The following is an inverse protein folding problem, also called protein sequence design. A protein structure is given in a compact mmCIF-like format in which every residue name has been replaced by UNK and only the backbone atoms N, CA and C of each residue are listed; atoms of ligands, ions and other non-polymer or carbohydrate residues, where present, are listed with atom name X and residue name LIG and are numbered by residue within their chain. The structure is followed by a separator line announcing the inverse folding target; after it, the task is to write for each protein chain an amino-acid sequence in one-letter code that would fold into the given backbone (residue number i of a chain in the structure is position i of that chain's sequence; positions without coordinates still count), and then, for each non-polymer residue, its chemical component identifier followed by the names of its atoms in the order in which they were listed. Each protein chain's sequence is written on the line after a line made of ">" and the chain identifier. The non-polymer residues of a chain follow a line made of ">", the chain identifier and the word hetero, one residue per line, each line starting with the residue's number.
data_IF_156209090572
#
_entry.id   IF_156209090572
#
_cell.length_a   1.000
_cell.length_b   1.000
_cell.length_c   1.000
_cell.angle_alpha   90.00
_cell.angle_beta   90.00
_cell.angle_gamma   90.00
#
_symmetry.space_group_name_H-M   'P 1'
#
loop_
_entity.id
_entity.type
_entity.pdbx_description
1 polymer ?
#
# COMPACT_ATOMS: atom_id res chain seq x y z
N UNK A 1 52.44 15.13 11.34
CA UNK A 1 51.91 14.57 10.07
C UNK A 1 50.09 15.06 10.14
N UNK A 2 49.73 15.97 9.31
CA UNK A 2 48.13 16.53 9.04
C UNK A 2 47.70 14.92 8.60
N UNK A 3 46.77 14.92 9.18
CA UNK A 3 45.83 13.97 8.18
C UNK A 3 44.91 14.86 7.38
N UNK A 4 44.93 15.68 6.50
CA UNK A 4 44.22 15.54 5.34
C UNK A 4 42.61 15.29 5.29
N UNK A 5 41.96 15.50 6.18
CA UNK A 5 40.18 15.21 5.59
C UNK A 5 40.02 15.42 4.71
N UNK A 6 40.02 14.51 3.85
CA UNK A 6 39.27 14.41 2.73
C UNK A 6 37.70 14.36 2.31
N UNK A 7 37.24 15.78 2.68
CA UNK A 7 35.48 15.83 3.00
C UNK A 7 35.17 15.29 1.56
N UNK A 8 33.90 14.16 2.00
CA UNK A 8 33.27 13.71 1.37
C UNK A 8 32.67 14.47 0.32
N UNK A 9 32.84 14.69 -1.10
CA UNK A 9 31.61 15.10 -1.68
C UNK A 9 30.44 14.85 -1.82
N UNK A 10 29.30 15.51 -2.16
CA UNK A 10 27.81 15.27 -1.95
C UNK A 10 27.58 13.73 -2.98
N UNK A 11 27.62 13.87 -3.79
CA UNK A 11 28.26 12.14 -4.68
C UNK A 11 28.35 11.39 -3.70
N UNK A 12 29.41 11.36 -3.02
CA UNK A 12 30.29 10.13 -2.81
C UNK A 12 29.40 9.99 -1.13
N UNK A 13 28.64 10.88 -0.88
CA UNK A 13 27.46 10.82 0.61
C UNK A 13 26.31 9.87 0.11
N UNK A 14 25.75 10.57 -1.44
CA UNK A 14 24.55 9.82 -1.74
C UNK A 14 24.71 8.31 -1.96
N UNK A 15 25.74 8.33 -2.73
CA UNK A 15 26.01 6.61 -2.97
C UNK A 15 26.62 5.69 -1.85
N UNK A 16 27.25 6.23 -1.17
CA UNK A 16 27.53 5.31 0.42
C UNK A 16 25.88 4.92 0.98
N UNK A 17 25.06 6.88 1.46
CA UNK A 17 23.46 5.98 1.76
C UNK A 17 22.59 4.90 0.54
N UNK A 18 23.14 5.11 -0.61
CA UNK A 18 22.55 4.08 -1.77
C UNK A 18 22.85 2.99 -1.59
N UNK A 19 24.18 2.31 -0.73
CA UNK A 19 24.81 1.57 -0.47
C UNK A 19 24.37 0.84 0.22
N UNK A 20 24.46 1.51 1.53
CA UNK A 20 24.03 1.45 3.02
C UNK A 20 22.42 0.83 2.81
N UNK A 21 21.77 1.47 2.42
CA UNK A 21 20.14 1.22 2.18
C UNK A 21 19.52 -0.14 1.62
N UNK A 22 20.18 0.28 0.03
CA UNK A 22 19.42 0.12 -1.45
C UNK A 22 20.33 -1.18 -1.83
N UNK A 23 22.23 -1.59 -1.57
CA UNK A 23 22.88 -2.53 -1.76
C UNK A 23 23.21 -2.00 -3.11
N UNK A 24 23.10 -1.13 -3.89
CA UNK A 24 23.44 -0.38 -4.59
C UNK A 24 25.17 -0.40 -4.69
N UNK A 25 25.68 -1.03 -5.72
CA UNK A 25 26.83 -0.98 -6.03
C UNK A 25 27.64 0.75 -7.16
N UNK A 26 28.47 0.92 -6.53
CA UNK A 26 29.21 1.97 -7.03
C UNK A 26 29.63 2.36 -8.88
N UNK A 27 29.19 3.06 -9.47
CA UNK A 27 29.66 3.10 -10.98
C UNK A 27 30.80 2.20 -11.34
N UNK A 28 32.40 2.75 -10.30
CA UNK A 28 32.87 2.13 -10.10
C UNK A 28 33.82 0.75 -9.71
N UNK A 29 32.78 -0.39 -9.75
CA UNK A 29 32.17 -1.27 -8.94
C UNK A 29 31.34 -2.66 -10.08
N UNK A 30 31.04 -1.61 -10.96
CA UNK A 30 30.22 -2.49 -12.06
C UNK A 30 30.94 -3.17 -12.75
N UNK A 31 30.58 -4.69 -12.92
CA UNK A 31 31.48 -5.24 -14.20
C UNK A 31 31.64 -4.05 -15.50
N UNK A 32 33.02 -4.26 -15.98
CA UNK A 32 33.25 -3.20 -17.01
C UNK A 32 33.16 -4.51 -18.20
N UNK A 33 32.03 -5.21 -18.89
CA UNK A 33 31.96 -5.86 -20.01
C UNK A 33 32.22 -5.09 -20.98
N UNK A 34 31.93 -3.55 -21.10
CA UNK A 34 31.72 -2.91 -22.10
C UNK A 34 32.63 -1.69 -21.94
N UNK A 35 33.59 -0.92 -22.23
CA UNK A 35 34.53 0.07 -22.29
C UNK A 35 33.33 1.82 -21.63
N UNK A 36 33.99 1.83 -20.23
CA UNK A 36 33.08 2.91 -20.42
C UNK A 36 31.35 2.84 -19.70
N UNK A 37 30.52 2.61 -18.64
CA UNK A 37 29.57 2.31 -18.01
C UNK A 37 28.80 3.93 -18.46
N UNK A 38 28.12 4.35 -19.29
CA UNK A 38 27.65 5.30 -19.12
C UNK A 38 26.75 6.14 -18.22
N UNK A 39 26.76 7.36 -17.81
CA UNK A 39 25.80 7.95 -16.81
C UNK A 39 24.77 6.79 -16.80
N UNK A 40 24.14 7.46 -17.87
CA UNK A 40 22.57 7.29 -18.36
C UNK A 40 22.31 5.58 -17.97
N UNK A 41 23.16 4.66 -18.36
CA UNK A 41 23.00 3.03 -17.81
C UNK A 41 23.52 2.96 -16.29
N UNK A 42 24.00 3.82 -15.85
CA UNK A 42 24.61 3.99 -13.91
C UNK A 42 23.30 4.33 -13.12
N UNK A 43 22.64 5.66 -13.89
CA UNK A 43 21.54 5.45 -13.04
C UNK A 43 20.27 4.98 -13.62
N UNK A 44 19.79 4.65 -14.44
CA UNK A 44 18.79 2.79 -15.08
C UNK A 44 19.02 2.00 -14.09
N UNK A 45 20.50 1.34 -13.82
CA UNK A 45 20.91 0.46 -12.38
C UNK A 45 20.43 0.84 -11.38
N UNK A 46 20.76 1.97 -10.77
CA UNK A 46 20.36 2.40 -9.74
C UNK A 46 19.41 2.34 -9.44
N UNK A 47 18.10 2.64 -10.31
CA UNK A 47 17.23 3.38 -9.78
C UNK A 47 16.07 2.34 -10.23
N UNK A 48 16.52 1.05 -10.89
CA UNK A 48 15.48 -0.28 -11.08
C UNK A 48 16.43 -1.21 -9.56
N UNK A 49 18.07 -1.02 -8.79
CA UNK A 49 17.73 -1.40 -7.97
C UNK A 49 17.03 -0.98 -6.45
N UNK A 50 16.85 0.27 -6.48
CA UNK A 50 16.11 0.97 -5.41
C UNK A 50 14.45 0.34 -5.42
N UNK A 51 14.03 0.33 -6.86
CA UNK A 51 12.68 0.28 -7.08
C UNK A 51 12.58 -1.23 -6.57
N UNK A 52 13.19 -2.42 -7.04
CA UNK A 52 13.15 -3.98 -6.66
C UNK A 52 13.14 -3.81 -4.88
N UNK A 53 14.47 -3.12 -4.63
CA UNK A 53 14.29 -3.06 -2.83
C UNK A 53 13.11 -2.68 -2.33
N UNK A 54 12.53 -1.46 -2.69
CA UNK A 54 11.53 -1.21 -2.04
C UNK A 54 9.98 -1.91 -2.59
N UNK A 55 9.87 -2.48 -3.81
CA UNK A 55 9.11 -3.32 -4.09
C UNK A 55 9.30 -5.13 -3.20
N UNK A 56 10.34 -5.31 -2.71
CA UNK A 56 10.61 -6.48 -1.75
C UNK A 56 10.24 -6.07 -0.77
N UNK A 57 10.93 -4.74 -0.25
CA UNK A 57 10.54 -4.70 1.56
C UNK A 57 8.97 -4.22 1.66
N UNK A 58 8.58 -3.85 0.93
CA UNK A 58 6.89 -3.61 0.77
C UNK A 58 6.13 -4.91 0.85
N UNK A 59 6.28 -5.65 0.17
CA UNK A 59 5.78 -7.47 -0.19
C UNK A 59 6.14 -8.00 1.05
N UNK A 60 7.13 -7.99 1.45
CA UNK A 60 8.05 -8.37 3.16
C UNK A 60 6.81 -7.47 4.12
N UNK A 61 6.68 -6.57 4.30
CA UNK A 61 6.08 -5.79 4.80
C UNK A 61 4.89 -5.79 5.46
N UNK A 62 4.09 -6.37 4.06
CA UNK A 62 2.56 -6.57 4.18
C UNK A 62 2.44 -7.98 4.80
N UNK A 63 3.37 -8.67 4.42
CA UNK A 63 2.92 -10.35 4.45
C UNK A 63 3.19 -10.50 5.76
N UNK A 64 3.85 -9.81 6.56
CA UNK A 64 3.82 -9.73 8.41
C UNK A 64 2.80 -9.63 9.00
N UNK A 65 1.52 -9.09 8.04
CA UNK A 65 0.51 -8.21 8.94
C UNK A 65 -0.71 -8.84 8.62
N UNK A 66 -1.23 -9.70 9.32
CA UNK A 66 -2.55 -10.24 9.14
C UNK A 66 -3.62 -9.64 8.78
N UNK A 67 -3.73 -8.16 9.45
CA UNK A 67 -5.22 -7.33 9.14
C UNK A 67 -4.90 -6.94 7.49
N UNK A 68 -3.44 -7.25 6.89
CA UNK A 68 -3.19 -6.68 5.08
C UNK A 68 -3.70 -7.61 4.63
N UNK A 69 -4.10 -9.25 4.91
CA UNK A 69 -4.22 -10.18 3.83
C UNK A 69 -4.68 -9.94 2.19
N UNK A 70 -5.77 -9.31 2.78
CA UNK A 70 -6.84 -8.81 1.47
C UNK A 70 -5.91 -7.93 0.75
N UNK A 71 -5.76 -7.04 1.61
CA UNK A 71 -4.42 -5.66 0.11
C UNK A 71 -3.19 -6.27 0.16
N UNK A 72 -2.69 -7.38 0.69
CA UNK A 72 -1.19 -7.89 0.36
C UNK A 72 -1.57 -9.07 -1.23
N UNK A 73 -2.85 -9.64 -0.73
CA UNK A 73 -3.34 -10.61 -1.47
C UNK A 73 -3.75 -10.30 -2.80
N UNK A 74 -4.20 -9.34 -3.20
CA UNK A 74 -4.94 -8.44 -4.28
C UNK A 74 -4.25 -7.50 -5.01
N UNK A 75 -3.21 -6.22 -3.91
CA UNK A 75 -2.66 -5.02 -4.42
C UNK A 75 -1.14 -5.19 -5.09
N UNK A 76 -1.14 -5.71 -6.64
CA UNK A 76 0.13 -6.09 -7.11
C UNK A 76 0.66 -5.05 -7.43
N UNK A 77 0.94 -3.82 -7.44
CA UNK A 77 1.77 -2.89 -7.39
C UNK A 77 2.09 -1.80 -6.25
N UNK A 78 3.54 -1.57 -5.96
CA UNK A 78 3.43 -0.66 -4.83
C UNK A 78 3.41 0.62 -5.15
N UNK A 79 2.40 1.70 -4.11
CA UNK A 79 2.51 2.94 -4.39
C UNK A 79 1.07 3.24 -4.56
N UNK A 80 0.66 4.52 -4.94
CA UNK A 80 -0.73 5.02 -4.96
C UNK A 80 -1.28 4.59 -6.73
N UNK A 81 -2.29 3.97 -6.61
CA UNK A 81 -2.94 4.33 -7.73
C UNK A 81 -3.81 5.67 -7.94
N UNK A 82 -3.66 5.89 -9.05
CA UNK A 82 -3.77 7.20 -9.54
C UNK A 82 -5.49 8.08 -9.20
N UNK A 83 -5.81 8.82 -8.90
CA UNK A 83 -7.47 9.23 -8.59
C UNK A 83 -8.19 8.48 -7.64
N UNK A 84 -7.79 7.19 -6.83
CA UNK A 84 -8.37 6.50 -5.69
C UNK A 84 -8.86 7.55 -4.66
N UNK A 85 -7.57 8.55 -4.04
CA UNK A 85 -7.87 9.12 -3.31
C UNK A 85 -7.28 10.55 -3.01
N UNK A 86 -8.44 11.68 -2.87
CA UNK A 86 -8.69 12.95 -2.82
C UNK A 86 -8.72 14.05 -1.27
N UNK A 87 -7.80 12.78 -0.11
CA UNK A 87 -7.83 13.15 0.99
C UNK A 87 -9.04 13.87 1.58
N UNK A 88 -10.41 13.28 0.88
CA UNK A 88 -11.84 13.30 1.55
C UNK A 88 -11.88 12.46 3.08
N UNK A 89 -13.44 12.44 3.88
CA UNK A 89 -13.43 11.39 4.62
C UNK A 89 -13.53 9.94 4.21
N UNK A 90 -14.19 9.92 2.87
CA UNK A 90 -14.52 8.44 2.36
C UNK A 90 -13.24 8.01 1.82
N UNK A 91 -12.08 8.84 1.26
CA UNK A 91 -10.58 8.20 0.75
C UNK A 91 -10.32 7.63 1.80
N UNK A 92 -10.60 8.22 3.24
CA UNK A 92 -9.72 7.68 4.26
C UNK A 92 -10.22 6.55 5.02
N UNK A 93 -11.89 6.29 4.49
CA UNK A 93 -12.45 5.28 5.19
C UNK A 93 -12.24 4.54 4.21
N UNK A 94 -12.14 4.09 3.01
CA UNK A 94 -11.48 3.48 1.31
C UNK A 94 -10.27 3.31 2.31
N UNK A 95 -9.23 3.43 2.56
CA UNK A 95 -8.04 3.91 2.93
C UNK A 95 -7.86 2.20 4.16
N UNK A 96 -8.47 2.83 5.41
CA UNK A 96 -8.99 1.63 6.41
C UNK A 96 -9.76 0.39 6.13
N UNK A 97 -10.61 0.23 4.88
CA UNK A 97 -11.56 -0.42 4.69
C UNK A 97 -10.59 -1.42 3.72
N UNK A 98 -9.99 -1.22 2.78
CA UNK A 98 -8.69 -1.58 1.97
C UNK A 98 -7.95 -2.68 2.81
N UNK A 99 -7.11 -1.77 4.09
CA UNK A 99 -6.15 -2.27 4.98
C UNK A 99 -7.23 -3.24 6.37
N UNK A 100 -8.51 -3.53 6.18
CA UNK A 100 -8.92 -4.59 7.03
C UNK A 100 -9.10 -4.04 8.17
N UNK A 101 -9.03 -2.58 8.55
CA UNK A 101 -9.27 -1.47 9.97
C UNK A 101 -10.29 -0.96 9.78
N UNK A 102 -11.30 -0.72 9.18
CA UNK A 102 -12.59 -0.18 9.44
C UNK A 102 -13.20 -0.32 10.65
N UNK A 103 -13.23 1.01 11.32
CA UNK A 103 -14.06 1.16 12.65
C UNK A 103 -15.48 0.61 12.95
N UNK A 104 -15.84 -0.47 12.50
CA UNK A 104 -17.07 -0.97 12.45
C UNK A 104 -17.47 -1.21 14.33
N UNK A 105 -18.56 -1.38 14.22
CA UNK A 105 -19.43 -1.95 15.51
C UNK A 105 -18.74 -3.32 15.66
N UNK A 106 -18.30 -4.45 15.44
CA UNK A 106 -17.60 -5.38 15.75
C UNK A 106 -16.47 -5.31 16.40
N UNK A 107 -15.04 -4.24 15.46
CA UNK A 107 -14.03 -3.70 16.03
C UNK A 107 -14.30 -3.26 17.10
N UNK A 108 -15.23 -1.97 17.17
CA UNK A 108 -15.36 -1.11 18.54
C UNK A 108 -15.84 -1.91 19.25
N UNK A 109 -16.46 -2.53 19.45
CA UNK A 109 -17.35 -3.54 20.66
C UNK A 109 -16.11 -4.00 21.62
N UNK A 110 -15.16 -4.36 21.20
CA UNK A 110 -14.00 -4.98 21.29
C UNK A 110 -13.51 -3.93 22.65
N UNK A 111 -13.41 -2.51 22.78
CA UNK A 111 -12.79 -1.52 22.90
C UNK A 111 -13.86 -0.53 24.52
N UNK A 112 -15.37 -0.82 23.81
CA UNK A 112 -16.24 0.30 24.34
C UNK A 112 -17.63 -0.87 24.54
N UNK A 113 -18.07 -0.34 25.58
CA UNK A 113 -19.43 -1.34 25.91
C UNK A 113 -20.72 -0.78 24.97
N UNK A 114 -20.70 -1.32 24.04
CA UNK A 114 -21.76 -1.85 22.64
C UNK A 114 -21.78 -2.76 22.30
N UNK A 115 -22.88 -2.98 21.97
CA UNK A 115 -23.22 -4.45 20.90
C UNK A 115 -22.47 -4.33 19.73
N UNK A 116 -22.32 -5.30 19.18
CA UNK A 116 -21.59 -5.99 17.14
C UNK A 116 -22.57 -5.50 16.31
N UNK A 117 -24.31 -6.06 16.41
CA UNK A 117 -24.83 -5.63 15.54
C UNK A 117 -25.08 -4.62 14.77
N UNK A 118 -25.11 -4.70 13.78
CA UNK A 118 -25.23 -3.71 12.45
C UNK A 118 -26.53 -2.79 12.79
N UNK A 119 -26.53 -1.52 13.09
CA UNK A 119 -27.46 -0.91 13.29
C UNK A 119 -28.61 -0.72 11.96
N UNK A 120 -28.08 -0.81 10.49
CA UNK A 120 -28.76 -1.06 9.92
C UNK A 120 -29.64 -1.52 9.29
N UNK A 121 -29.27 -3.46 9.48
CA UNK A 121 -30.16 -4.40 9.04
C UNK A 121 -30.98 -5.25 10.71
N UNK A 122 -30.10 -4.76 12.21
CA UNK A 122 -30.48 -5.26 13.15
C UNK A 122 -29.99 -6.73 13.14
N UNK A 123 -29.74 -7.41 12.34
CA UNK A 123 -29.87 -8.90 12.34
C UNK A 123 -27.91 -9.43 12.37
N UNK A 124 -27.31 -9.55 11.93
CA UNK A 124 -26.20 -9.72 11.88
C UNK A 124 -24.95 -8.58 12.52
N UNK A 125 -24.15 -9.19 12.88
CA UNK A 125 -22.41 -8.20 13.49
C UNK A 125 -22.04 -7.27 12.65
N UNK A 126 -21.60 -6.15 12.41
CA UNK A 126 -21.63 -5.18 11.63
C UNK A 126 -19.93 -5.41 11.39
N UNK A 127 -19.34 -6.43 10.58
CA UNK A 127 -18.05 -6.79 9.64
C UNK A 127 -17.62 -5.59 8.71
N UNK A 128 -16.70 -5.55 8.42
CA UNK A 128 -16.78 -4.79 7.55
C UNK A 128 -16.87 -5.34 5.98
N UNK A 129 -16.73 -6.32 5.88
CA UNK A 129 -17.32 -7.44 4.56
C UNK A 129 -19.12 -6.84 4.85
N UNK A 130 -19.55 -6.62 5.94
CA UNK A 130 -21.22 -6.87 5.69
C UNK A 130 -21.45 -4.99 5.81
N UNK A 131 -20.48 -4.54 6.02
CA UNK A 131 -20.63 -3.07 5.54
C UNK A 131 -20.29 -2.40 4.31
N UNK A 132 -19.26 -3.06 3.45
CA UNK A 132 -18.84 -3.34 2.22
C UNK A 132 -19.99 -3.78 1.08
N UNK A 133 -20.73 -4.41 1.47
CA UNK A 133 -21.99 -5.46 1.15
C UNK A 133 -23.29 -4.33 1.62
N UNK A 134 -23.12 -3.86 2.26
CA UNK A 134 -24.37 -3.09 2.44
C UNK A 134 -25.79 -4.28 3.07
N UNK A 135 -25.15 -4.89 4.00
CA UNK A 135 -26.23 -5.65 4.85
C UNK A 135 -26.34 -7.07 3.29
N UNK A 136 -26.42 -7.13 2.38
CA UNK A 136 -26.38 -8.20 1.54
C UNK A 136 -25.17 -9.38 1.75
N UNK A 137 -26.02 -10.67 0.94
CA UNK A 137 -24.78 -11.66 0.80
C UNK A 137 -25.00 -12.18 -0.45
N UNK A 138 -24.10 -11.68 -1.42
CA UNK A 138 -24.48 -12.18 -3.01
C UNK A 138 -23.54 -13.34 -2.99
N UNK A 139 -23.50 -14.31 -3.89
CA UNK A 139 -22.76 -15.35 -3.82
C UNK A 139 -21.60 -15.42 -4.17
N UNK A 140 -20.99 -14.13 -5.21
CA UNK A 140 -19.98 -13.61 -5.42
C UNK A 140 -18.77 -12.30 -4.16
N UNK A 141 -19.79 -12.52 -3.31
CA UNK A 141 -19.02 -11.54 -2.18
C UNK A 141 -17.77 -10.89 -2.12
N UNK A 142 -16.78 -12.15 -2.07
CA UNK A 142 -15.17 -11.70 -2.25
C UNK A 142 -15.08 -10.75 -3.59
N UNK A 143 -15.65 -11.40 -4.51
CA UNK A 143 -15.21 -10.40 -6.00
C UNK A 143 -15.92 -9.32 -6.05
N UNK A 144 -16.79 -8.63 -5.31
CA UNK A 144 -17.74 -8.17 -5.00
C UNK A 144 -16.82 -6.81 -4.14
N UNK A 145 -16.62 -7.12 -3.16
CA UNK A 145 -16.03 -6.36 -2.07
C UNK A 145 -14.21 -6.01 -2.72
N UNK A 146 -13.58 -7.00 -3.52
CA UNK A 146 -12.46 -6.57 -4.50
C UNK A 146 -12.57 -5.28 -5.07
N UNK A 147 -14.13 -5.42 -5.56
CA UNK A 147 -14.01 -4.57 -7.23
C UNK A 147 -14.43 -2.89 -6.71
N UNK A 148 -15.37 -2.90 -5.89
CA UNK A 148 -15.74 -1.96 -4.19
C UNK A 148 -14.57 -1.52 -3.64
N UNK A 149 -13.53 -1.82 -3.24
CA UNK A 149 -12.40 -1.42 -2.49
C UNK A 149 -10.35 -1.24 -3.58
N UNK A 150 -11.25 -1.29 -4.86
CA UNK A 150 -10.15 -1.23 -5.71
C UNK A 150 -9.07 -2.15 -5.83
N UNK A 151 -9.14 -3.37 -5.79
CA UNK A 151 -8.11 -4.75 -5.75
C UNK A 151 -8.86 -5.27 -6.48
N UNK A 152 -9.59 -5.28 -7.52
CA UNK A 152 -9.71 -6.07 -8.96
C UNK A 152 -9.57 -5.79 -9.92
N UNK A 153 -8.94 -6.17 -10.77
CA UNK A 153 -8.42 -5.54 -12.75
C UNK A 153 -10.02 -5.12 -12.64
N UNK A 154 -11.02 -5.43 -12.82
CA UNK A 154 -12.50 -4.57 -13.23
C UNK A 154 -13.10 -3.94 -12.58
N UNK A 155 -11.85 -3.53 -11.62
CA UNK A 155 -12.34 -2.19 -10.43
C UNK A 155 -12.40 -0.43 -11.61
N UNK A 156 -13.72 0.00 -11.66
CA UNK A 156 -13.89 0.99 -12.14
C UNK A 156 -13.43 2.27 -11.22
N UNK A 157 -13.22 3.45 -11.50
CA UNK A 157 -13.12 5.03 -10.95
C UNK A 157 -14.35 4.73 -9.81
N UNK A 158 -15.33 5.09 -10.80
CA UNK A 158 -16.92 5.08 -10.55
C UNK A 158 -17.31 3.99 -9.35
N UNK A 159 -17.20 2.64 -9.43
CA UNK A 159 -17.37 1.89 -8.22
C UNK A 159 -16.62 1.67 -7.05
N UNK A 160 -15.28 2.54 -6.84
CA UNK A 160 -14.66 2.72 -5.90
C UNK A 160 -15.05 4.50 -5.14
N UNK A 161 -15.38 5.12 -5.92
CA UNK A 161 -16.46 6.82 -5.97
C UNK A 161 -17.71 6.46 -4.97
N UNK A 162 -18.51 5.29 -5.84
CA UNK A 162 -19.62 5.35 -4.83
C UNK A 162 -19.78 4.44 -3.53
N UNK A 163 -18.07 3.46 -3.87
CA UNK A 163 -18.19 2.68 -2.18
C UNK A 163 -17.60 3.74 -1.51
N UNK A 164 -16.77 4.90 -1.43
CA UNK A 164 -16.61 6.31 -1.28
C UNK A 164 -17.51 6.88 0.09
N UNK A 165 -18.55 7.51 -1.06
CA UNK A 165 -20.13 7.98 -1.03
C UNK A 165 -21.04 6.74 0.35
N UNK A 166 -21.07 5.76 0.17
CA UNK A 166 -21.46 4.60 1.03
C UNK A 166 -21.19 5.09 2.23
N UNK A 167 -19.41 4.35 2.24
CA UNK A 167 -18.54 4.36 3.15
C UNK A 167 -18.57 6.14 4.06
N UNK A 168 -19.00 7.36 3.42
CA UNK A 168 -19.08 8.07 4.52
C UNK A 168 -20.23 8.66 5.15
N UNK A 169 -21.59 7.79 3.85
CA UNK A 169 -22.70 8.15 5.13
C UNK A 169 -23.06 6.84 5.62
N UNK A 170 -22.26 5.90 5.88
CA UNK A 170 -22.77 4.50 7.06
C UNK A 170 -21.95 5.60 8.29
N UNK A 171 -21.03 6.24 8.48
CA UNK A 171 -20.46 6.36 9.91
C UNK A 171 -21.08 7.33 10.55
#
# INVERSE_FOLDING_TARGET
>A
MMKNASIPTKLQKRSLELKKKFGSQSIREIPRSTLRVSLGVYKKYVNETIKNKLDQDWVEGMSEKRTLERYSTYKTVRGNIEHIYDNTRGSRLLANARAGCLQTRKFRSRFKNIGATCLRCEREEETQEHVILECEDPPDAECIIRKRLGLHEESTPKMIFDTKVMLEEWV
#
